data_IF_496462486835
#
_entry.id   IF_496462486835
#
_cell.length_a   1.000
_cell.length_b   1.000
_cell.length_c   1.000
_cell.angle_alpha   90.00
_cell.angle_beta   90.00
_cell.angle_gamma   90.00
#
_symmetry.space_group_name_H-M   'P 1'
#
loop_
_entity.id
_entity.type
_entity.pdbx_description
1 polymer ?
#
# COMPACT_ATOMS: atom_id res chain seq x y z
N UNK A 1 -22.36 17.78 20.81
CA UNK A 1 -21.64 18.25 19.71
C UNK A 1 -20.41 17.40 19.07
N UNK A 2 -19.41 17.53 19.75
CA UNK A 2 -17.86 16.56 19.02
C UNK A 2 -18.37 14.54 18.94
N UNK A 3 -19.27 14.24 19.94
CA UNK A 3 -20.27 12.55 19.30
C UNK A 3 -20.87 12.76 17.80
N UNK A 4 -21.47 13.84 17.78
CA UNK A 4 -22.33 13.58 16.73
C UNK A 4 -21.49 14.35 15.47
N UNK A 5 -20.79 14.89 15.46
CA UNK A 5 -19.21 15.41 14.35
C UNK A 5 -18.39 14.29 13.68
N UNK A 6 -18.09 13.63 15.13
CA UNK A 6 -16.98 12.52 14.27
C UNK A 6 -18.20 11.35 14.33
N UNK A 7 -19.23 10.87 14.59
CA UNK A 7 -20.21 10.06 13.89
C UNK A 7 -20.47 9.99 12.66
N UNK A 8 -20.83 11.66 12.38
CA UNK A 8 -20.78 11.88 11.10
C UNK A 8 -19.74 11.76 9.75
N UNK A 9 -19.06 12.16 10.11
CA UNK A 9 -17.28 11.88 9.55
C UNK A 9 -16.82 10.59 9.41
N UNK A 10 -17.13 10.10 10.06
CA UNK A 10 -16.95 8.21 10.27
C UNK A 10 -18.09 7.92 8.55
N UNK A 11 -18.77 8.21 9.22
CA UNK A 11 -20.12 7.74 7.90
C UNK A 11 -19.76 8.19 6.79
N UNK A 12 -19.24 9.75 6.66
CA UNK A 12 -18.91 10.12 5.47
C UNK A 12 -17.65 9.66 4.58
N UNK A 13 -16.36 9.01 5.58
CA UNK A 13 -15.52 8.66 5.07
C UNK A 13 -15.92 6.54 4.54
N UNK A 14 -16.71 6.31 5.32
CA UNK A 14 -17.26 5.20 4.77
C UNK A 14 -17.55 5.11 3.75
N UNK A 15 -18.92 6.04 3.28
CA UNK A 15 -20.06 6.15 2.25
C UNK A 15 -18.26 6.14 0.63
N UNK A 16 -17.92 7.57 1.11
CA UNK A 16 -16.87 7.65 0.48
C UNK A 16 -15.26 6.89 -0.54
N UNK A 17 -15.15 5.83 1.24
CA UNK A 17 -14.41 4.89 0.75
C UNK A 17 -15.23 3.53 -0.19
N UNK A 18 -16.17 3.55 0.31
CA UNK A 18 -17.03 2.04 -0.58
C UNK A 18 -17.26 2.80 -2.01
N UNK A 19 -17.44 3.88 -2.03
CA UNK A 19 -17.65 4.56 -3.51
C UNK A 19 -15.97 4.37 -4.25
N UNK A 20 -15.14 4.84 -3.72
CA UNK A 20 -14.25 4.55 -3.95
C UNK A 20 -12.92 2.94 -4.45
N UNK A 21 -13.98 2.51 -3.54
CA UNK A 21 -13.42 0.87 -3.62
C UNK A 21 -14.38 0.06 -4.94
N UNK A 22 -15.70 0.31 -4.81
CA UNK A 22 -16.59 0.27 -5.79
C UNK A 22 -16.13 0.67 -7.49
N UNK A 23 -15.57 2.19 -7.32
CA UNK A 23 -14.61 2.56 -8.71
C UNK A 23 -13.63 1.56 -8.65
N UNK A 24 -12.71 1.23 -7.76
CA UNK A 24 -11.52 0.50 -8.09
C UNK A 24 -12.11 -0.46 -8.38
N UNK A 25 -13.19 -1.34 -8.01
CA UNK A 25 -12.92 -2.75 -8.64
C UNK A 25 -13.75 -2.94 -9.78
N UNK A 26 -13.90 -1.48 -10.33
CA UNK A 26 -15.08 -1.85 -12.04
C UNK A 26 -13.13 -1.66 -13.01
N UNK A 27 -12.26 -1.22 -12.12
CA UNK A 27 -11.02 -1.21 -13.21
C UNK A 27 -10.64 -2.25 -13.54
N UNK A 28 -10.30 -3.07 -14.62
CA UNK A 28 -9.36 -4.36 -14.42
C UNK A 28 -8.73 -4.37 -13.77
N UNK A 29 -8.31 -5.84 -13.64
CA UNK A 29 -7.11 -6.06 -12.64
C UNK A 29 -5.86 -6.01 -13.49
N UNK A 30 -5.20 -5.16 -12.74
CA UNK A 30 -3.86 -4.95 -13.96
C UNK A 30 -2.77 -5.57 -13.42
N UNK A 31 -3.22 -6.58 -12.46
CA UNK A 31 -2.37 -8.12 -12.07
C UNK A 31 -3.05 -9.05 -12.38
N UNK A 32 -3.24 -9.92 -13.81
CA UNK A 32 -3.76 -11.40 -13.80
C UNK A 32 -2.25 -12.35 -13.31
N UNK A 33 -2.49 -13.08 -12.45
CA UNK A 33 -0.82 -14.11 -12.97
C UNK A 33 -0.79 -15.23 -13.37
N UNK A 34 -2.54 -15.12 -14.41
CA UNK A 34 -2.08 -15.89 -15.62
C UNK A 34 -1.56 -15.38 -16.72
N UNK A 35 -1.14 -14.03 -16.70
CA UNK A 35 -0.51 -13.32 -17.88
C UNK A 35 1.14 -13.87 -17.83
N UNK A 36 1.33 -14.06 -16.83
CA UNK A 36 3.04 -14.82 -16.15
C UNK A 36 3.61 -15.16 -17.31
N UNK A 37 2.75 -16.00 -17.88
CA UNK A 37 3.06 -17.32 -18.99
C UNK A 37 3.58 -16.19 -20.24
N UNK A 38 2.41 -15.11 -20.16
CA UNK A 38 2.98 -14.48 -21.46
C UNK A 38 3.95 -13.52 -21.50
N UNK A 39 3.65 -13.04 -20.64
CA UNK A 39 5.13 -11.98 -20.20
C UNK A 39 6.49 -12.61 -20.29
N UNK A 40 6.57 -13.50 -20.23
CA UNK A 40 7.97 -14.98 -19.97
C UNK A 40 8.32 -15.59 -21.61
N UNK A 41 7.08 -15.08 -22.28
CA UNK A 41 7.47 -15.67 -23.73
C UNK A 41 7.13 -14.71 -24.80
N UNK A 42 7.37 -13.82 -24.37
CA UNK A 42 7.17 -12.44 -25.43
C UNK A 42 7.92 -10.66 -25.06
N UNK A 43 8.81 -10.76 -23.65
CA UNK A 43 9.04 -10.21 -23.49
C UNK A 43 10.62 -10.06 -23.10
N UNK A 44 11.50 -10.10 -24.45
CA UNK A 44 13.01 -10.28 -24.62
C UNK A 44 13.38 -9.11 -23.71
N UNK A 45 13.87 -9.22 -22.27
CA UNK A 45 14.73 -8.19 -21.86
C UNK A 45 16.50 -8.28 -22.32
N UNK A 46 16.43 -7.04 -22.86
CA UNK A 46 17.85 -6.86 -23.11
C UNK A 46 18.93 -6.26 -22.14
N UNK A 47 19.25 -8.24 -22.11
CA UNK A 47 20.43 -8.35 -20.82
C UNK A 47 21.71 -8.70 -21.54
N UNK A 48 22.04 -8.22 -22.40
CA UNK A 48 23.28 -7.88 -22.82
C UNK A 48 24.27 -6.71 -22.10
N UNK A 49 23.38 -5.67 -21.74
CA UNK A 49 24.03 -5.21 -20.11
C UNK A 49 22.96 -5.07 -19.42
N UNK A 50 23.57 -5.42 -18.22
CA UNK A 50 22.49 -5.60 -16.88
C UNK A 50 22.43 -4.30 -16.60
N UNK A 51 21.41 -3.50 -16.25
CA UNK A 51 21.08 -2.58 -15.95
C UNK A 51 20.21 -2.43 -14.75
N UNK A 52 20.35 -3.66 -14.30
CA UNK A 52 19.99 -4.09 -12.74
C UNK A 52 18.20 -3.95 -12.64
N UNK A 53 17.86 -4.35 -12.17
CA UNK A 53 16.16 -4.73 -11.18
C UNK A 53 15.46 -2.63 -11.26
N UNK A 54 16.51 -1.82 -11.35
CA UNK A 54 16.06 -0.09 -11.10
C UNK A 54 15.93 0.10 -12.61
N UNK A 55 16.99 -0.34 -13.77
CA UNK A 55 16.32 0.46 -14.61
C UNK A 55 14.90 0.10 -15.71
N UNK A 56 14.38 -1.47 -14.84
CA UNK A 56 13.02 -1.89 -15.59
C UNK A 56 12.14 -1.11 -15.04
N UNK A 57 12.21 -0.78 -13.29
CA UNK A 57 11.10 -0.10 -12.46
C UNK A 57 11.10 1.28 -13.20
N UNK A 58 12.14 2.19 -13.72
CA UNK A 58 12.18 3.81 -14.10
C UNK A 58 11.56 2.93 -15.50
N UNK A 59 11.79 2.58 -16.23
CA UNK A 59 11.36 2.74 -17.45
C UNK A 59 9.65 1.82 -17.51
N UNK A 60 9.26 0.76 -16.94
CA UNK A 60 8.42 0.50 -16.83
C UNK A 60 6.68 1.63 -15.68
N UNK A 61 7.74 2.09 -14.81
CA UNK A 61 6.49 2.51 -13.67
C UNK A 61 5.25 2.92 -14.03
N UNK A 62 5.25 3.94 -14.93
CA UNK A 62 4.22 4.82 -15.09
C UNK A 62 2.88 3.53 -16.19
N UNK A 63 3.27 2.63 -16.46
CA UNK A 63 2.48 1.94 -17.10
C UNK A 63 2.32 0.76 -16.16
N UNK A 64 2.87 0.39 -14.89
CA UNK A 64 2.55 -0.97 -14.57
C UNK A 64 1.87 -0.08 -13.20
N UNK A 65 1.93 1.13 -12.55
CA UNK A 65 1.81 1.43 -11.41
C UNK A 65 0.98 2.72 -11.47
N UNK A 66 1.07 3.09 -12.42
CA UNK A 66 0.23 4.64 -12.86
C UNK A 66 0.91 5.82 -12.01
N UNK A 67 1.90 5.66 -11.56
CA UNK A 67 2.32 6.60 -10.60
C UNK A 67 3.75 7.76 -11.68
N UNK A 68 3.63 8.48 -11.33
CA UNK A 68 4.74 9.26 -11.75
C UNK A 68 6.31 9.03 -10.86
N UNK A 69 5.99 9.41 -9.49
CA UNK A 69 7.59 8.76 -8.57
C UNK A 69 7.32 7.56 -8.65
N UNK A 70 8.58 7.31 -9.16
CA UNK A 70 8.82 5.85 -9.17
C UNK A 70 9.78 5.67 -7.56
N UNK A 71 9.42 6.22 -6.85
CA UNK A 71 9.87 6.20 -5.29
C UNK A 71 8.40 5.53 -4.51
N UNK A 72 7.60 6.08 -4.90
CA UNK A 72 6.71 6.35 -4.57
C UNK A 72 5.90 4.86 -5.10
N UNK A 73 6.43 4.61 -6.20
CA UNK A 73 5.58 3.27 -6.46
C UNK A 73 6.19 2.19 -6.26
N UNK A 74 7.72 2.51 -5.91
CA UNK A 74 8.29 1.29 -5.06
C UNK A 74 7.83 0.91 -3.59
N UNK A 75 8.15 2.00 -3.08
CA UNK A 75 7.41 1.57 -1.67
C UNK A 75 6.12 1.33 -1.71
N UNK A 76 5.07 2.07 -2.67
CA UNK A 76 3.42 1.11 -2.31
C UNK A 76 2.69 0.13 -3.36
N UNK A 77 3.63 0.25 -4.70
CA UNK A 77 3.08 -1.11 -5.63
C UNK A 77 4.22 -1.91 -5.65
N UNK A 78 5.50 -1.97 -5.97
CA UNK A 78 6.48 -2.88 -6.03
C UNK A 78 7.02 -3.37 -4.72
N UNK A 79 6.83 -3.13 -3.55
CA UNK A 79 7.42 -3.53 -2.32
C UNK A 79 6.43 -3.08 -1.30
N UNK A 80 4.78 -2.92 -1.79
CA UNK A 80 4.06 -2.70 -1.04
C UNK A 80 3.87 -3.64 0.47
N UNK A 81 4.52 -5.03 0.67
CA UNK A 81 4.50 -5.44 1.44
C UNK A 81 4.97 -5.54 2.64
N UNK A 82 6.16 -4.70 2.40
CA UNK A 82 7.46 -4.65 3.02
C UNK A 82 6.80 -3.16 3.34
N UNK A 83 6.46 -2.05 3.35
CA UNK A 83 5.66 -0.72 3.68
C UNK A 83 4.71 -1.29 4.94
N UNK A 84 3.63 -2.17 4.31
CA UNK A 84 2.63 -2.55 5.08
C UNK A 84 2.90 -3.22 6.51
N UNK A 85 4.32 -4.14 6.52
CA UNK A 85 5.33 -4.59 7.82
C UNK A 85 5.48 -3.39 8.73
N UNK A 86 6.27 -2.34 7.88
CA UNK A 86 6.88 -1.43 8.55
C UNK A 86 5.43 -0.97 9.56
N UNK A 87 4.62 -0.70 8.43
CA UNK A 87 3.03 0.10 8.70
C UNK A 87 2.44 -0.90 10.68
N UNK A 88 2.78 -2.14 10.37
CA UNK A 88 2.41 -3.34 11.52
C UNK A 88 3.44 -3.21 12.93
N UNK A 89 5.02 -2.83 12.49
CA UNK A 89 5.58 -3.02 13.26
C UNK A 89 5.31 -1.58 14.80
N UNK A 90 5.24 -0.44 13.51
CA UNK A 90 4.76 1.01 13.97
C UNK A 90 3.65 0.77 14.92
N UNK A 91 2.49 0.16 14.54
CA UNK A 91 1.51 -0.23 15.13
C UNK A 91 1.39 -0.91 16.57
N UNK A 92 2.24 -2.19 16.58
CA UNK A 92 2.97 -3.04 17.63
C UNK A 92 3.81 -2.19 18.67
N UNK A 93 4.16 -1.49 18.14
CA UNK A 93 5.18 -0.58 19.08
C UNK A 93 4.31 0.80 19.94
N UNK A 94 3.63 1.19 18.90
CA UNK A 94 2.31 2.03 20.01
C UNK A 94 2.04 1.47 20.58
N UNK A 95 1.00 0.36 20.38
CA UNK A 95 -0.12 -0.24 20.96
C UNK A 95 0.62 -0.84 22.92
N UNK A 96 2.22 -1.80 22.37
CA UNK A 96 2.32 -2.30 23.19
C UNK A 96 3.47 -0.72 24.20
N UNK A 97 3.74 0.21 23.91
CA UNK A 97 3.94 1.17 24.90
C UNK A 97 2.84 1.84 25.32
N UNK A 98 1.84 2.31 25.07
CA UNK A 98 0.33 2.56 25.47
C UNK A 98 0.16 1.31 26.71
N UNK A 99 0.09 0.29 26.33
CA UNK A 99 0.00 -0.80 27.63
C UNK A 99 0.88 -1.09 28.42
N UNK A 100 2.40 -0.37 28.22
CA UNK A 100 3.19 -0.33 29.83
C UNK A 100 2.95 1.05 30.08
N UNK A 101 2.46 1.69 29.81
CA UNK A 101 2.64 3.55 29.96
C UNK A 101 1.25 3.59 30.93
N UNK A 102 0.10 2.88 30.61
CA UNK A 102 -1.17 3.21 31.03
C UNK A 102 -1.04 1.78 32.29
N UNK A 103 -0.31 0.78 32.06
CA UNK A 103 -0.36 -0.32 33.63
C UNK A 103 -0.13 0.81 34.89
N UNK A 104 0.86 1.39 34.34
CA UNK A 104 1.97 2.53 35.70
C UNK A 104 0.72 3.40 36.35
N UNK A 105 -0.19 3.57 35.52
CA UNK A 105 -1.28 5.02 36.09
C UNK A 105 -1.70 4.41 37.33
N UNK A 106 -2.35 2.88 37.56
CA UNK A 106 -3.19 2.16 37.98
C UNK A 106 -2.58 1.87 39.58
N UNK A 107 -1.04 2.31 39.86
CA UNK A 107 -0.82 1.69 41.10
C UNK A 107 -0.18 2.99 41.77
N UNK A 108 -0.95 4.26 41.71
CA UNK A 108 -0.65 5.53 42.43
C UNK A 108 -2.29 5.67 42.92
N UNK A 109 -3.03 5.08 43.48
CA UNK A 109 -4.31 4.78 44.54
C UNK A 109 -4.19 4.14 45.70
#
# INVERSE_FOLDING_TARGET
MKKFAMSFALVVFLIMGSYAMYYSSTQGRTYSGTKLEDIQNNVSYDMQKPDGVSNVIIRENLSKTKAINAVTAVVFDYRGYDTLGESFILLTAIAGSVVILKSHKKGSE
#
